data_IF_383649622172
#
_entry.id   IF_383649622172
#
_cell.length_a   1.000
_cell.length_b   1.000
_cell.length_c   1.000
_cell.angle_alpha   90.00
_cell.angle_beta   90.00
_cell.angle_gamma   90.00
#
_symmetry.space_group_name_H-M   'P 1'
#
loop_
_entity.id
_entity.type
_entity.pdbx_description
1 polymer ?
#
# COMPACT_ATOMS: atom_id res chain seq x y z
N UNK A 1 -17.82 -6.11 -7.06
CA UNK A 1 -16.31 -6.12 -7.08
C UNK A 1 -16.32 -5.33 -5.71
N UNK A 2 -15.59 -6.30 -4.74
CA UNK A 2 -15.13 -5.31 -3.10
C UNK A 2 -13.56 -5.64 -3.32
N UNK A 3 -12.99 -4.65 -2.14
CA UNK A 3 -11.29 -4.51 -2.69
C UNK A 3 -11.29 -4.04 -1.33
N UNK A 4 -10.73 -5.11 -0.58
CA UNK A 4 -10.14 -4.84 0.99
C UNK A 4 -8.82 -4.32 0.99
N UNK A 5 -8.67 -3.33 1.94
CA UNK A 5 -7.10 -2.45 2.03
C UNK A 5 -6.64 -2.89 3.36
N UNK A 6 -5.52 -3.00 3.59
CA UNK A 6 -5.41 -3.11 4.99
C UNK A 6 -3.57 -2.90 5.61
N UNK A 7 -3.16 -2.38 5.92
CA UNK A 7 -1.84 -2.29 7.08
C UNK A 7 -2.16 -3.64 8.43
N UNK A 8 -1.29 -4.45 7.66
CA UNK A 8 -1.13 -5.60 9.07
C UNK A 8 -0.21 -5.39 9.98
N UNK A 9 0.74 -4.28 10.10
CA UNK A 9 1.63 -4.63 10.73
C UNK A 9 2.89 -5.91 10.94
N UNK A 10 2.75 -6.47 9.97
CA UNK A 10 3.44 -7.79 9.84
C UNK A 10 2.06 -8.50 9.85
N UNK A 11 2.19 -9.62 8.53
CA UNK A 11 1.32 -10.49 8.19
C UNK A 11 1.03 -11.86 9.18
N UNK A 12 2.56 -12.11 9.80
CA UNK A 12 2.93 -13.25 10.33
C UNK A 12 2.25 -13.19 12.08
N UNK A 13 2.09 -12.08 12.28
CA UNK A 13 1.54 -11.79 13.45
C UNK A 13 0.17 -11.56 13.56
N UNK A 14 -0.16 -10.65 12.60
CA UNK A 14 -1.96 -10.85 11.39
C UNK A 14 -2.31 -12.13 11.71
N UNK A 15 -2.23 -12.88 11.25
CA UNK A 15 -2.27 -14.25 10.66
C UNK A 15 -2.91 -15.09 11.69
N UNK A 16 -2.03 -14.63 13.19
CA UNK A 16 -2.40 -15.46 14.16
C UNK A 16 -3.91 -14.98 14.89
N UNK A 17 -4.47 -14.09 14.42
CA UNK A 17 -5.34 -13.16 15.47
C UNK A 17 -6.47 -12.66 14.21
N UNK A 18 -7.08 -13.93 13.85
CA UNK A 18 -8.47 -14.05 13.18
C UNK A 18 -7.98 -13.38 11.61
N UNK A 19 -7.18 -13.29 11.14
CA UNK A 19 -6.73 -12.78 9.77
C UNK A 19 -7.26 -13.79 8.78
N UNK A 20 -7.57 -14.64 8.25
CA UNK A 20 -8.18 -15.42 7.56
C UNK A 20 -10.23 -15.69 7.57
N UNK A 21 -10.09 -15.59 8.65
CA UNK A 21 -11.53 -15.49 9.57
C UNK A 21 -12.15 -13.81 9.09
N UNK A 22 -11.23 -13.06 9.36
CA UNK A 22 -11.90 -11.82 8.80
C UNK A 22 -12.15 -11.36 7.30
N UNK A 23 -11.17 -12.33 6.50
CA UNK A 23 -10.87 -12.73 4.81
C UNK A 23 -12.42 -13.23 4.40
N UNK A 24 -12.51 -14.45 5.22
CA UNK A 24 -13.63 -15.28 4.69
C UNK A 24 -14.74 -14.52 5.21
N UNK A 25 -15.03 -13.59 6.32
CA UNK A 25 -16.63 -12.64 6.44
C UNK A 25 -16.93 -11.54 5.96
N UNK A 26 -15.46 -11.28 5.09
CA UNK A 26 -15.34 -9.92 4.41
C UNK A 26 -15.93 -10.40 2.78
N UNK A 27 -15.70 -11.31 2.69
CA UNK A 27 -15.31 -12.15 1.15
C UNK A 27 -15.07 -11.10 -0.31
N UNK A 28 -13.62 -11.04 0.13
CA UNK A 28 -13.06 -9.86 -1.06
C UNK A 28 -13.26 -10.53 -2.86
N UNK A 29 -12.86 -9.59 -3.56
CA UNK A 29 -12.19 -9.73 -4.75
C UNK A 29 -11.10 -9.78 -4.85
N UNK A 30 -11.00 -8.68 -4.36
CA UNK A 30 -9.29 -7.94 -4.11
C UNK A 30 -8.56 -8.17 -2.53
N UNK A 31 -7.62 -8.19 -2.14
CA UNK A 31 -7.34 -8.35 -1.05
C UNK A 31 -5.54 -7.48 -0.84
N UNK A 32 -5.68 -6.26 -0.71
CA UNK A 32 -4.30 -5.20 -0.75
C UNK A 32 -3.45 -5.24 0.93
N UNK A 33 -2.39 -6.01 1.39
CA UNK A 33 -1.86 -5.70 2.58
C UNK A 33 -1.10 -4.76 2.05
N UNK A 34 -0.50 -3.51 3.33
CA UNK A 34 0.34 -3.06 3.64
C UNK A 34 1.50 -3.29 4.84
N UNK A 35 2.72 -3.20 4.99
CA UNK A 35 3.63 -3.40 5.95
C UNK A 35 3.20 -4.89 6.26
N UNK A 36 3.49 -5.55 5.56
CA UNK A 36 3.72 -7.44 5.64
C UNK A 36 4.95 -7.12 6.36
N UNK A 37 5.81 -6.95 6.17
CA UNK A 37 7.29 -7.29 6.66
C UNK A 37 8.01 -8.74 6.80
N UNK A 38 7.83 -9.38 5.65
CA UNK A 38 7.89 -10.76 5.37
C UNK A 38 8.61 -10.60 3.90
N UNK A 39 9.25 -11.33 3.66
CA UNK A 39 9.51 -12.00 2.29
C UNK A 39 9.06 -13.23 2.05
N UNK A 40 8.48 -13.76 1.36
CA UNK A 40 7.68 -14.96 0.71
C UNK A 40 8.04 -16.33 0.99
N UNK A 41 9.19 -16.16 0.95
CA UNK A 41 10.49 -17.40 1.59
C UNK A 41 10.01 -17.89 2.99
N UNK A 42 9.65 -16.75 3.59
CA UNK A 42 9.59 -16.87 5.19
C UNK A 42 8.34 -16.96 5.71
N UNK A 43 7.34 -17.36 4.69
CA UNK A 43 5.68 -17.80 5.13
C UNK A 43 5.83 -18.83 5.07
N UNK A 44 4.49 -18.95 4.99
CA UNK A 44 3.72 -20.61 5.08
C UNK A 44 2.82 -20.38 3.33
N UNK A 45 2.67 -21.52 2.53
CA UNK A 45 2.02 -21.46 1.55
C UNK A 45 0.85 -20.61 1.80
N UNK A 46 -0.12 -21.01 2.75
CA UNK A 46 -1.12 -20.47 3.21
C UNK A 46 -1.46 -19.00 3.29
N UNK A 47 -0.62 -17.99 3.62
CA UNK A 47 -0.18 -16.79 3.87
C UNK A 47 0.00 -16.35 1.79
N UNK A 48 1.05 -17.11 1.58
CA UNK A 48 2.09 -16.81 0.21
C UNK A 48 0.53 -17.02 -0.53
N UNK A 49 0.09 -17.85 -0.68
CA UNK A 49 -1.14 -18.07 -1.99
C UNK A 49 -2.41 -19.03 -1.34
N UNK A 50 -2.71 -18.25 -0.32
CA UNK A 50 -4.23 -18.62 0.12
C UNK A 50 -5.52 -18.97 -0.64
N UNK A 51 -5.78 -20.50 -1.00
CA UNK A 51 -6.95 -20.49 -1.96
C UNK A 51 -7.05 -20.33 -3.06
N UNK A 52 -5.88 -20.72 -3.87
CA UNK A 52 -5.29 -20.82 -5.46
C UNK A 52 -5.63 -18.97 -5.91
N UNK A 53 -5.49 -18.25 -4.78
CA UNK A 53 -5.56 -16.90 -5.14
C UNK A 53 -4.62 -16.29 -6.01
N UNK A 54 -4.63 -15.60 -7.05
CA UNK A 54 -3.20 -14.78 -7.56
C UNK A 54 -2.61 -13.99 -6.28
N UNK A 55 -1.32 -14.34 -6.23
CA UNK A 55 -0.71 -13.61 -4.97
C UNK A 55 -0.20 -12.13 -5.75
N UNK A 56 0.62 -11.15 -5.29
CA UNK A 56 1.55 -10.63 -6.10
C UNK A 56 2.33 -9.88 -4.59
N UNK A 57 3.26 -9.85 -4.50
CA UNK A 57 4.27 -9.61 -3.16
C UNK A 57 5.52 -8.65 -3.73
N UNK A 58 5.59 -7.59 -3.15
CA UNK A 58 6.82 -6.42 -3.11
C UNK A 58 7.42 -6.68 -1.77
N UNK A 59 8.39 -6.93 -1.86
CA UNK A 59 9.34 -6.67 -0.25
C UNK A 59 10.20 -5.93 -0.48
N UNK A 60 10.90 -5.28 0.99
CA UNK A 60 11.74 -4.07 1.15
C UNK A 60 13.13 -5.06 1.06
N UNK A 61 14.00 -4.73 0.36
CA UNK A 61 15.30 -5.05 0.69
C UNK A 61 15.86 -5.22 1.96
N UNK A 62 15.11 -4.17 2.22
CA UNK A 62 15.84 -4.62 4.16
C UNK A 62 14.70 -5.78 4.69
N UNK A 63 15.12 -6.82 5.47
CA UNK A 63 14.03 -7.38 6.01
C UNK A 63 13.58 -7.25 7.13
N UNK A 64 12.15 -7.78 6.97
CA UNK A 64 11.45 -6.80 8.59
C UNK A 64 10.98 -5.87 7.97
N UNK A 65 11.16 -4.96 7.36
CA UNK A 65 10.84 -3.60 7.15
C UNK A 65 9.54 -3.48 5.84
N UNK A 66 8.69 -2.24 5.99
CA UNK A 66 7.84 -2.50 4.68
C UNK A 66 7.03 -3.90 4.61
N UNK A 67 6.86 -3.54 2.72
CA UNK A 67 6.68 -4.60 2.24
C UNK A 67 5.13 -4.28 1.90
N UNK A 68 4.38 -5.09 0.58
CA UNK A 68 3.68 -4.60 0.32
C UNK A 68 3.15 -6.24 -0.41
N UNK A 69 1.64 -6.63 -0.61
CA UNK A 69 0.84 -7.65 -1.53
C UNK A 69 -0.41 -7.26 -1.58
N UNK A 70 -0.72 -8.11 -2.85
CA UNK A 70 -1.91 -7.86 -3.55
C UNK A 70 -2.68 -9.44 -4.08
N UNK A 71 -3.66 -9.77 -3.14
CA UNK A 71 -4.11 -10.95 -3.71
C UNK A 71 -5.21 -10.91 -4.08
N UNK A 72 -5.70 -11.80 -5.83
CA UNK A 72 -7.04 -11.27 -6.11
C UNK A 72 -7.91 -12.74 -6.79
N UNK A 73 -9.02 -12.50 -6.84
CA UNK A 73 -9.66 -13.73 -7.05
C UNK A 73 -8.98 -13.59 -9.06
N UNK A 74 -9.29 -12.88 -9.89
CA UNK A 74 -8.68 -12.95 -10.96
C UNK A 74 -7.29 -12.53 -11.35
N UNK A 75 -6.32 -13.26 -11.56
CA UNK A 75 -5.01 -12.93 -11.93
C UNK A 75 -5.35 -11.44 -12.92
N UNK A 76 -4.14 -10.79 -12.76
CA UNK A 76 -3.86 -8.93 -13.16
C UNK A 76 -3.21 -9.27 -14.20
N UNK A 77 -3.33 -8.86 -15.39
CA UNK A 77 -3.17 -9.27 -16.63
C UNK A 77 -1.55 -8.40 -16.72
N UNK A 78 -0.73 -7.75 -15.59
CA UNK A 78 0.49 -6.82 -15.62
C UNK A 78 0.55 -6.35 -14.27
N UNK A 79 1.81 -6.90 -13.61
CA UNK A 79 2.16 -6.45 -12.48
C UNK A 79 3.39 -5.79 -12.23
N UNK A 80 3.28 -4.79 -11.69
CA UNK A 80 4.33 -3.99 -11.59
C UNK A 80 4.92 -3.59 -10.09
N UNK A 81 6.42 -3.11 -9.59
CA UNK A 81 6.62 -2.85 -8.32
C UNK A 81 7.13 -2.05 -7.98
N UNK A 82 6.26 -0.98 -8.95
CA UNK A 82 7.25 0.32 -8.82
C UNK A 82 6.85 1.37 -9.80
N UNK A 83 7.12 2.47 -9.60
CA UNK A 83 7.24 3.52 -10.54
C UNK A 83 8.10 4.43 -11.52
N UNK A 84 8.83 3.54 -11.74
CA UNK A 84 10.58 3.53 -12.51
C UNK A 84 11.34 4.24 -11.55
N UNK A 85 11.43 4.69 -10.59
CA UNK A 85 12.00 5.51 -9.60
C UNK A 85 12.91 4.68 -8.63
N UNK A 86 14.25 4.66 -8.67
CA UNK A 86 14.78 3.08 -8.10
C UNK A 86 14.58 3.53 -6.68
N UNK A 87 14.69 4.68 -5.78
CA UNK A 87 14.80 5.38 -4.53
C UNK A 87 13.65 5.14 -3.54
N UNK A 88 12.48 4.67 -4.70
CA UNK A 88 10.97 4.47 -4.56
C UNK A 88 10.58 2.94 -4.14
N UNK A 89 11.16 2.31 -5.33
CA UNK A 89 11.02 1.38 -6.05
C UNK A 89 12.08 0.05 -5.05
N UNK A 90 12.74 0.36 -3.85
CA UNK A 90 13.45 -0.68 -3.13
C UNK A 90 13.21 -0.87 -1.60
N UNK A 91 12.36 -0.05 -1.42
CA UNK A 91 11.56 0.07 0.04
C UNK A 91 10.17 -1.56 0.05
N UNK A 92 10.06 -1.78 -0.93
CA UNK A 92 8.64 -3.06 -1.33
C UNK A 92 7.12 -2.24 -1.22
N UNK A 93 6.85 -0.83 -1.32
CA UNK A 93 6.09 0.39 -1.32
C UNK A 93 5.16 -0.07 -2.21
N UNK A 94 4.82 -0.56 -3.61
CA UNK A 94 4.23 -0.77 -4.62
C UNK A 94 3.64 -2.07 -5.08
N UNK A 95 2.48 -2.52 -4.90
CA UNK A 95 2.42 -3.75 -6.33
C UNK A 95 1.13 -3.31 -6.70
N UNK A 96 0.98 -2.97 -7.99
CA UNK A 96 0.96 -2.53 -8.69
C UNK A 96 0.24 -2.86 -9.81
N UNK A 97 -1.35 -3.60 -10.09
CA UNK A 97 -2.07 -4.36 -10.84
C UNK A 97 -2.85 -3.76 -11.91
N UNK A 98 -2.88 -4.74 -13.46
CA UNK A 98 -3.67 -4.00 -13.87
C UNK A 98 -4.42 -4.84 -14.62
N UNK A 99 -5.82 -4.75 -14.21
CA UNK A 99 -6.57 -5.41 -14.47
C UNK A 99 -7.57 -4.84 -15.98
N UNK A 100 -6.89 -4.64 -16.83
CA UNK A 100 -7.39 -4.09 -18.09
C UNK A 100 -8.44 -2.86 -17.90
N UNK A 101 -9.67 -3.24 -17.08
CA UNK A 101 -10.76 -1.90 -17.07
C UNK A 101 -10.13 -1.20 -16.39
N UNK A 102 -9.34 -1.65 -15.43
CA UNK A 102 -8.58 -0.59 -14.38
C UNK A 102 -7.13 -0.80 -13.82
N UNK A 103 -6.40 0.10 -13.10
CA UNK A 103 -5.09 -0.23 -12.43
C UNK A 103 -5.45 0.29 -10.87
N UNK A 104 -4.72 -0.95 -10.27
CA UNK A 104 -5.20 -1.02 -8.87
C UNK A 104 -3.94 -0.70 -8.34
N UNK A 105 -3.84 0.20 -7.47
CA UNK A 105 -2.28 0.82 -6.79
C UNK A 105 -2.73 0.29 -5.27
N UNK A 106 -1.64 -0.70 -4.95
CA UNK A 106 -1.49 -0.88 -3.21
C UNK A 106 -0.66 -0.55 -3.22
N UNK A 107 -0.63 0.82 -2.05
CA UNK A 107 0.13 1.55 -1.70
C UNK A 107 1.27 1.83 0.10
N UNK A 108 1.79 1.39 0.21
CA UNK A 108 2.70 1.92 1.67
C UNK A 108 3.36 3.32 1.48
N UNK A 109 2.64 4.32 2.09
CA UNK A 109 3.07 5.70 2.03
C UNK A 109 4.10 5.59 2.89
N UNK A 110 5.63 6.53 2.52
CA UNK A 110 6.74 6.71 3.75
C UNK A 110 5.66 7.34 5.02
N UNK A 111 5.84 6.93 5.40
CA UNK A 111 5.99 7.94 6.83
C UNK A 111 6.92 8.72 7.38
N UNK A 112 6.68 10.44 7.67
CA UNK A 112 7.34 11.25 7.76
C UNK A 112 8.04 12.12 9.12
N UNK A 113 7.41 10.78 10.16
CA UNK A 113 7.61 11.30 11.45
C UNK A 113 9.14 11.28 12.35
N UNK A 114 9.82 10.09 10.80
CA UNK A 114 11.33 10.22 12.07
C UNK A 114 12.36 11.34 12.10
N UNK A 115 12.36 12.17 11.04
CA UNK A 115 13.64 12.82 10.97
C UNK A 115 13.30 13.94 9.32
N UNK A 116 13.72 14.79 9.07
CA UNK A 116 13.34 16.03 7.94
C UNK A 116 13.80 15.43 6.61
N UNK A 117 14.88 14.49 6.73
CA UNK A 117 15.18 13.75 5.64
C UNK A 117 13.60 12.82 5.54
N UNK A 118 13.21 12.20 5.98
CA UNK A 118 11.77 11.27 5.69
C UNK A 118 10.83 11.84 5.36
N UNK A 119 10.45 13.13 5.29
CA UNK A 119 9.47 14.38 5.29
C UNK A 119 9.69 14.69 3.69
N UNK A 120 11.15 15.09 3.53
CA UNK A 120 11.69 15.85 2.28
C UNK A 120 10.93 14.40 1.35
N UNK A 121 11.84 13.33 1.87
CA UNK A 121 11.19 11.83 0.52
C UNK A 121 9.75 11.55 0.70
N UNK A 122 9.08 11.78 1.69
CA UNK A 122 7.58 11.36 1.64
C UNK A 122 6.90 12.71 0.47
N UNK A 123 7.33 13.89 1.17
CA UNK A 123 6.87 14.82 -0.38
C UNK A 123 7.43 14.79 -1.82
N UNK A 124 8.55 14.07 -1.97
CA UNK A 124 8.31 13.61 -2.99
C UNK A 124 8.31 12.51 -3.93
N UNK A 125 8.03 11.57 -3.07
CA UNK A 125 7.38 10.59 -3.28
C UNK A 125 5.91 10.96 -3.52
N UNK A 126 5.46 11.48 -2.59
CA UNK A 126 3.81 12.22 -2.77
C UNK A 126 3.83 13.02 -4.63
N UNK A 127 4.74 13.61 -5.09
CA UNK A 127 4.70 14.41 -5.90
C UNK A 127 5.00 13.88 -7.35
N UNK A 128 5.81 12.88 -7.17
CA UNK A 128 6.24 12.13 -8.18
C UNK A 128 5.29 11.27 -8.67
N UNK A 129 4.73 9.93 -7.51
CA UNK A 129 3.28 9.42 -7.97
C UNK A 129 2.49 10.55 -8.62
N UNK A 130 1.99 11.74 -7.94
CA UNK A 130 0.84 12.40 -8.57
C UNK A 130 1.16 12.99 -10.06
N UNK A 131 2.50 13.00 -10.06
CA UNK A 131 2.93 12.84 -11.84
C UNK A 131 2.43 11.60 -12.50
N UNK A 132 2.96 10.62 -12.19
CA UNK A 132 2.59 9.20 -12.67
C UNK A 132 1.37 8.71 -13.07
N UNK A 133 0.07 8.87 -11.61
CA UNK A 133 -1.13 8.87 -11.81
C UNK A 133 -1.65 9.62 -12.95
N UNK A 134 -1.75 11.07 -12.82
CA UNK A 134 -1.95 12.07 -13.60
C UNK A 134 -1.87 11.63 -15.49
N UNK A 135 -0.52 10.96 -15.82
CA UNK A 135 0.32 10.67 -16.99
C UNK A 135 -0.93 9.44 -16.84
N UNK A 136 -1.27 8.18 -16.53
CA UNK A 136 -2.07 7.33 -16.73
C UNK A 136 -3.88 7.55 -16.77
N UNK A 137 -4.17 8.67 -16.30
CA UNK A 137 -5.42 9.38 -16.04
C UNK A 137 -5.88 10.10 -17.76
N UNK A 138 -4.87 10.87 -17.77
CA UNK A 138 -4.78 11.50 -19.19
C UNK A 138 -4.79 9.95 -20.48
N UNK A 139 -3.93 9.35 -20.38
CA UNK A 139 -4.30 8.17 -21.49
C UNK A 139 -5.88 7.38 -21.43
N UNK A 140 -7.12 7.93 -20.86
CA UNK A 140 -7.96 7.06 -20.36
C UNK A 140 -8.42 6.13 -19.46
N UNK A 141 -6.95 5.89 -18.54
CA UNK A 141 -7.14 5.08 -17.88
C UNK A 141 -7.63 4.99 -16.71
N UNK A 142 -8.97 3.99 -16.25
CA UNK A 142 -9.16 4.18 -14.79
C UNK A 142 -8.23 3.64 -14.06
N UNK A 143 -8.25 4.22 -13.04
CA UNK A 143 -6.97 3.98 -11.23
C UNK A 143 -7.73 4.01 -10.30
N UNK A 144 -7.61 3.29 -9.37
CA UNK A 144 -7.86 3.06 -7.99
C UNK A 144 -6.55 2.53 -7.48
N UNK A 145 -6.54 3.77 -6.52
CA UNK A 145 -5.58 4.44 -5.57
C UNK A 145 -5.80 3.46 -3.93
N UNK A 146 -4.98 3.17 -3.38
CA UNK A 146 -5.41 2.55 -2.31
C UNK A 146 -3.97 2.54 -1.45
N UNK A 147 -3.99 2.03 -0.14
CA UNK A 147 -3.26 2.12 0.83
C UNK A 147 -3.27 2.64 2.62
N UNK A 148 -2.07 2.73 2.34
CA UNK A 148 -1.67 3.69 3.94
C UNK A 148 -1.08 4.66 3.69
N UNK A 149 -1.82 5.78 3.59
CA UNK A 149 -1.50 7.25 3.09
C UNK A 149 -0.35 7.59 4.13
N UNK A 150 -0.48 7.15 5.12
CA UNK A 150 0.37 8.10 6.69
C UNK A 150 -0.12 9.73 6.63
N UNK A 151 -0.97 9.47 6.11
CA UNK A 151 -1.72 11.25 6.04
C UNK A 151 -3.19 11.23 6.40
N UNK A 152 -3.78 12.50 7.47
CA UNK A 152 -5.16 12.64 7.43
C UNK A 152 -5.35 14.03 6.57
N UNK A 153 -6.52 14.59 5.90
CA UNK A 153 -6.67 15.21 5.33
C UNK A 153 -7.54 16.64 5.76
N UNK A 154 -8.07 16.13 6.58
CA UNK A 154 -9.31 16.82 7.43
C UNK A 154 -9.28 16.81 9.03
N UNK A 155 -9.65 17.96 9.36
CA UNK A 155 -9.56 18.37 10.66
C UNK A 155 -10.42 17.07 11.36
N UNK A 156 -11.60 16.27 10.72
CA UNK A 156 -12.34 15.09 10.79
C UNK A 156 -11.94 13.81 11.51
N UNK A 157 -10.39 13.59 10.41
CA UNK A 157 -9.91 12.63 10.39
C UNK A 157 -9.16 12.13 11.50
N UNK A 158 -9.14 13.12 12.53
CA UNK A 158 -8.12 12.97 13.44
C UNK A 158 -8.68 13.57 14.73
N UNK A 159 -8.64 12.78 15.99
CA UNK A 159 -8.98 13.30 17.81
C UNK A 159 -8.69 14.62 17.65
N UNK A 160 -7.54 15.06 17.61
CA UNK A 160 -6.99 16.73 18.45
C UNK A 160 -6.32 17.12 17.19
N UNK A 161 -7.16 17.79 16.22
CA UNK A 161 -6.27 18.85 15.06
C UNK A 161 -5.38 19.53 15.18
N UNK A 162 -5.61 20.51 16.49
CA UNK A 162 -4.92 21.60 16.70
C UNK A 162 -3.34 20.89 17.08
N UNK A 163 -3.27 20.01 17.90
CA UNK A 163 -1.88 19.66 18.11
C UNK A 163 -1.37 18.89 17.63
N UNK A 164 -1.88 18.15 16.19
CA UNK A 164 -1.64 17.26 15.30
C UNK A 164 -0.97 17.73 14.48
N UNK A 165 -1.46 19.04 13.94
CA UNK A 165 -0.94 20.19 12.98
C UNK A 165 0.24 20.71 13.27
N UNK A 166 1.14 19.85 13.95
CA UNK A 166 2.80 20.02 14.39
C UNK A 166 3.38 18.68 14.47
N UNK A 167 2.59 17.52 13.47
CA UNK A 167 3.32 16.60 13.69
C UNK A 167 2.83 15.58 12.27
N UNK A 168 3.89 15.05 11.74
CA UNK A 168 3.93 14.36 10.72
C UNK A 168 2.90 13.31 10.12
N UNK A 169 1.94 13.52 9.08
CA UNK A 169 0.87 13.02 8.81
C UNK A 169 -0.43 13.90 9.14
N UNK A 170 -0.20 15.27 9.73
CA UNK A 170 -0.68 16.07 9.70
C UNK A 170 -1.11 17.24 9.21
N UNK A 171 0.51 17.90 8.88
CA UNK A 171 1.17 19.18 8.72
C UNK A 171 0.25 19.50 7.81
N UNK A 172 0.10 21.12 7.61
CA UNK A 172 -0.98 21.80 6.30
C UNK A 172 -0.06 21.59 5.00
N UNK A 173 1.21 21.30 4.72
CA UNK A 173 1.57 21.18 3.38
C UNK A 173 1.55 19.35 3.15
N UNK A 174 1.04 18.62 3.75
CA UNK A 174 1.06 16.95 3.77
C UNK A 174 -0.68 17.20 3.13
N UNK A 175 -1.50 18.04 3.66
CA UNK A 175 -2.47 18.21 3.05
C UNK A 175 -3.18 19.00 1.68
N UNK A 176 -2.31 19.39 1.32
CA UNK A 176 -2.74 20.24 0.21
C UNK A 176 -2.73 19.06 -1.30
#
# INVERSE_FOLDING_TARGET
MKICTWNVNGIRACSQKGFFEFWEGEDPDIFCLQETKAHPDQLTDEIVSPLGWSANWSSAHRRGYSGTAVYSRTAPKEVTHGIGIPKFDTEGRFVICDFEDFVLFNIYFPNGAAREERHNYKQEFLRKLNLHLKSLIRKGREVIVLGDYNVAYMDIDVFDPVRLSKVSGFLPEERK
#
